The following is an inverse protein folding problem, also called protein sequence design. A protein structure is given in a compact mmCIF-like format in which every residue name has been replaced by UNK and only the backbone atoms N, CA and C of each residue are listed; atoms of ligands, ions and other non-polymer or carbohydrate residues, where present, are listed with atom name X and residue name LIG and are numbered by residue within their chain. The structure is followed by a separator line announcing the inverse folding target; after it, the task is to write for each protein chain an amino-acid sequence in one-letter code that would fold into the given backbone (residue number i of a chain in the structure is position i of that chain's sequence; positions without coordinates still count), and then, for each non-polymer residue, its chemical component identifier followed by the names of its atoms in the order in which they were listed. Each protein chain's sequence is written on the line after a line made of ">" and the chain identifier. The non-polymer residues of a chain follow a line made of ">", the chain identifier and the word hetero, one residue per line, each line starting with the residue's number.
data_IF_584224045519
#
_entry.id   IF_584224045519
#
_cell.length_a   1.000
_cell.length_b   1.000
_cell.length_c   1.000
_cell.angle_alpha   90.00
_cell.angle_beta   90.00
_cell.angle_gamma   90.00
#
_symmetry.space_group_name_H-M   'P 1'
#
loop_
_entity.id
_entity.type
_entity.pdbx_description
1 polymer ?
#
# COMPACT_ATOMS: atom_id res chain seq x y z
N UNK A 1 -19.02 16.51 16.43
CA UNK A 1 -18.03 17.11 14.91
C UNK A 1 -17.01 15.89 15.39
N UNK A 2 -17.07 14.46 14.99
CA UNK A 2 -15.66 13.68 15.22
C UNK A 2 -14.73 14.31 14.52
N UNK A 3 -13.19 14.85 15.16
CA UNK A 3 -12.40 15.32 13.97
C UNK A 3 -12.01 13.66 13.02
N UNK A 4 -11.45 14.57 11.90
CA UNK A 4 -10.85 13.63 10.73
C UNK A 4 -9.78 13.01 11.55
N UNK A 5 -9.03 12.12 11.46
CA UNK A 5 -8.29 11.66 11.71
C UNK A 5 -7.24 11.07 10.96
N UNK A 6 -6.05 12.20 10.86
CA UNK A 6 -4.94 11.85 9.77
C UNK A 6 -3.77 10.77 10.47
N UNK A 7 -3.86 9.84 9.09
CA UNK A 7 -2.13 8.44 9.81
C UNK A 7 -1.38 8.99 8.61
N UNK A 8 0.00 8.93 9.70
CA UNK A 8 1.24 9.25 8.88
C UNK A 8 2.04 7.74 8.74
N UNK A 9 2.51 7.52 7.57
CA UNK A 9 3.16 6.30 7.14
C UNK A 9 4.09 6.07 8.08
N UNK A 10 4.66 4.86 8.35
CA UNK A 10 5.92 4.57 8.75
C UNK A 10 7.08 4.86 7.98
N UNK A 11 6.87 4.32 6.96
CA UNK A 11 8.10 4.96 5.83
C UNK A 11 8.94 5.76 5.62
N UNK A 12 7.74 7.18 6.30
CA UNK A 12 8.46 8.37 5.87
C UNK A 12 9.32 9.38 7.15
N UNK A 13 8.89 8.20 8.23
CA UNK A 13 9.24 8.61 9.66
C UNK A 13 11.23 8.91 9.47
N UNK A 14 11.64 8.52 8.71
CA UNK A 14 13.10 8.94 9.12
C UNK A 14 13.91 9.62 7.91
N UNK A 15 12.61 9.75 7.01
CA UNK A 15 12.82 10.72 5.86
C UNK A 15 13.70 12.11 5.89
N UNK A 16 13.17 13.01 7.01
CA UNK A 16 14.30 14.57 6.91
C UNK A 16 15.47 14.04 7.56
N UNK A 17 15.57 12.57 8.57
CA UNK A 17 16.99 12.70 9.62
C UNK A 17 17.64 12.61 8.24
N UNK A 18 17.46 11.11 7.31
CA UNK A 18 18.46 10.84 6.70
C UNK A 18 18.93 11.62 5.44
N UNK A 19 18.25 12.60 4.72
CA UNK A 19 18.49 13.98 4.03
C UNK A 19 19.14 14.28 4.79
N UNK A 20 19.15 15.26 5.85
CA UNK A 20 19.82 16.12 6.28
C UNK A 20 21.49 15.77 7.15
N UNK A 21 21.32 14.60 7.51
CA UNK A 21 22.56 13.25 7.53
C UNK A 21 23.49 13.32 5.94
N UNK A 22 23.00 13.16 5.11
CA UNK A 22 23.41 12.97 3.98
C UNK A 22 23.80 14.64 3.91
N UNK A 23 23.23 14.93 3.89
CA UNK A 23 23.77 16.66 3.09
C UNK A 23 24.18 17.38 4.01
N UNK A 24 24.49 16.98 5.52
CA UNK A 24 25.43 17.38 6.05
C UNK A 24 26.26 16.66 5.80
N UNK A 25 26.66 15.92 5.92
CA UNK A 25 28.24 14.44 5.67
C UNK A 25 28.45 15.28 3.91
N UNK A 26 27.83 15.42 3.03
CA UNK A 26 28.38 15.93 1.49
C UNK A 26 29.23 17.29 2.25
N UNK A 27 28.40 18.45 3.21
CA UNK A 27 29.51 19.37 3.69
C UNK A 27 30.46 19.33 4.29
N UNK A 28 30.69 18.17 5.28
CA UNK A 28 31.65 18.46 5.99
C UNK A 28 32.95 17.84 5.19
N UNK A 29 32.49 16.73 4.31
CA UNK A 29 33.68 15.86 3.15
C UNK A 29 34.40 17.13 2.11
N UNK A 30 33.44 17.43 1.69
CA UNK A 30 34.05 18.14 0.68
C UNK A 30 35.04 18.83 0.61
N UNK A 31 35.65 19.97 1.77
CA UNK A 31 36.57 20.92 2.10
C UNK A 31 38.27 19.57 2.39
N UNK A 32 37.70 17.96 3.29
CA UNK A 32 38.69 17.61 3.66
C UNK A 32 39.15 16.79 2.17
N UNK A 33 38.22 16.55 1.07
CA UNK A 33 39.01 15.92 0.21
C UNK A 33 39.97 16.77 -0.90
N UNK A 34 39.86 18.37 -0.05
CA UNK A 34 40.73 19.38 -0.74
C UNK A 34 42.04 19.40 -0.35
N UNK A 35 41.79 18.85 1.14
CA UNK A 35 43.17 19.27 2.25
C UNK A 35 43.54 17.65 2.37
N UNK A 36 43.36 16.34 2.41
CA UNK A 36 44.30 14.72 2.47
C UNK A 36 44.95 14.79 1.05
N UNK A 37 45.56 14.40 1.31
CA UNK A 37 46.64 13.74 0.04
C UNK A 37 46.13 12.05 -0.20
N UNK A 38 46.42 11.97 -1.75
CA UNK A 38 45.77 10.80 -2.49
C UNK A 38 45.61 9.54 -1.71
N UNK A 39 46.15 9.16 -0.76
CA UNK A 39 45.88 8.03 -0.11
C UNK A 39 44.61 7.54 0.94
N UNK A 40 44.45 9.30 1.65
CA UNK A 40 42.90 9.04 1.92
C UNK A 40 41.79 9.53 0.91
N UNK A 41 41.72 10.26 -0.33
CA UNK A 41 40.92 10.40 -1.09
C UNK A 41 39.78 9.53 -1.58
N UNK A 42 40.52 8.07 -1.93
CA UNK A 42 39.42 6.85 -2.09
C UNK A 42 38.40 6.53 -0.69
N UNK A 43 39.05 7.02 0.30
CA UNK A 43 38.00 6.55 1.16
C UNK A 43 36.99 7.69 1.49
N UNK A 44 37.54 9.11 1.25
CA UNK A 44 36.66 9.98 1.44
C UNK A 44 35.69 10.47 0.44
N UNK A 45 36.19 9.92 -0.84
CA UNK A 45 35.21 9.56 -2.28
C UNK A 45 34.06 8.58 -1.75
N UNK A 46 34.65 7.78 -1.09
CA UNK A 46 33.33 6.83 -1.14
C UNK A 46 32.62 7.18 0.22
N UNK A 47 32.94 7.19 1.10
CA UNK A 47 32.51 8.25 2.66
C UNK A 47 31.55 9.28 1.47
N UNK A 48 31.51 9.69 0.42
CA UNK A 48 30.86 10.89 -0.02
C UNK A 48 29.51 10.44 -0.29
N UNK A 49 29.80 9.37 -1.32
CA UNK A 49 29.56 8.57 -1.97
C UNK A 49 27.97 7.70 -1.43
N UNK A 50 28.68 7.63 -0.05
CA UNK A 50 27.71 6.91 1.08
C UNK A 50 26.18 8.15 1.29
N UNK A 51 26.94 9.19 1.54
CA UNK A 51 26.83 10.46 2.18
C UNK A 51 24.95 10.98 0.71
N UNK A 52 25.86 10.49 -0.15
CA UNK A 52 24.89 11.12 -1.33
C UNK A 52 24.07 10.30 -1.60
N UNK A 53 23.89 8.76 -1.69
CA UNK A 53 22.90 7.67 -1.23
C UNK A 53 21.85 7.84 -0.11
N UNK A 54 22.28 8.08 0.98
CA UNK A 54 21.40 8.93 2.04
C UNK A 54 20.84 9.89 1.77
N UNK A 55 21.31 10.71 1.16
CA UNK A 55 20.44 12.16 0.85
C UNK A 55 19.50 11.96 -0.30
N UNK A 56 19.83 10.95 -1.26
CA UNK A 56 18.72 10.51 -2.72
C UNK A 56 17.65 10.01 -1.47
N UNK A 57 17.82 8.98 -0.81
CA UNK A 57 16.94 7.92 -0.11
C UNK A 57 16.18 9.04 0.82
N UNK A 58 16.43 9.54 1.57
CA UNK A 58 15.68 10.91 2.54
C UNK A 58 14.85 11.41 1.40
N UNK A 59 15.31 12.46 0.03
CA UNK A 59 14.51 12.82 -0.76
C UNK A 59 13.69 12.29 -1.45
N UNK A 60 13.78 10.43 -1.74
CA UNK A 60 12.69 9.48 -2.31
C UNK A 60 11.67 9.52 -1.36
N UNK A 61 12.14 9.63 0.33
CA UNK A 61 11.32 9.25 1.66
C UNK A 61 10.36 10.32 1.90
N UNK A 62 10.76 11.51 1.69
CA UNK A 62 10.05 13.00 1.88
C UNK A 62 8.70 13.16 0.58
N UNK A 63 9.11 12.56 -0.31
CA UNK A 63 7.91 12.47 -1.57
C UNK A 63 7.27 11.93 -1.51
N UNK A 64 6.56 10.68 -0.51
CA UNK A 64 5.70 10.19 -0.08
C UNK A 64 4.61 10.95 0.74
N UNK A 65 3.58 10.94 0.10
CA UNK A 65 2.34 11.91 0.76
C UNK A 65 2.34 12.06 2.51
N UNK A 66 2.08 13.21 3.13
CA UNK A 66 2.02 13.21 4.36
C UNK A 66 1.24 12.38 5.32
N UNK A 67 -0.06 12.03 4.69
CA UNK A 67 -1.00 11.31 5.11
C UNK A 67 -1.20 9.90 4.22
N UNK A 68 -1.36 8.25 4.96
CA UNK A 68 -1.54 7.26 4.01
C UNK A 68 -3.35 7.39 4.18
N UNK A 69 -3.61 7.38 5.44
CA UNK A 69 -5.33 7.45 5.37
C UNK A 69 -5.64 8.48 6.47
N UNK A 70 -7.04 9.01 5.62
CA UNK A 70 -7.78 10.40 6.41
C UNK A 70 -9.22 9.06 6.96
N UNK A 71 -9.41 9.40 7.73
CA UNK A 71 -10.47 8.45 9.00
C UNK A 71 -11.56 9.58 9.10
N UNK A 72 -12.67 9.92 8.39
CA UNK A 72 -13.75 10.87 8.50
C UNK A 72 -15.17 9.94 8.98
N UNK A 73 -16.40 10.94 9.48
CA UNK A 73 -17.36 9.95 9.83
C UNK A 73 -17.76 9.18 9.14
N UNK A 74 -17.30 9.69 7.69
CA UNK A 74 -18.86 9.30 6.65
C UNK A 74 -17.85 7.81 5.95
N UNK A 75 -16.41 8.16 6.03
CA UNK A 75 -15.68 7.64 4.81
C UNK A 75 -14.44 7.36 5.00
N UNK A 76 -13.56 6.21 4.55
CA UNK A 76 -12.51 6.10 4.46
C UNK A 76 -11.76 6.70 3.15
N UNK A 77 -10.80 7.27 3.44
CA UNK A 77 -9.70 7.89 2.92
C UNK A 77 -8.67 6.85 2.36
N UNK A 78 -7.63 6.60 1.56
CA UNK A 78 -6.99 6.03 1.37
C UNK A 78 -6.04 7.30 0.34
N UNK A 79 -4.76 7.96 1.32
CA UNK A 79 -3.93 8.70 0.36
C UNK A 79 -2.66 8.25 -0.37
N UNK A 80 -2.41 7.77 -1.68
CA UNK A 80 -0.96 7.67 -2.39
C UNK A 80 -0.76 8.72 -3.29
N UNK A 81 0.56 8.18 -3.48
CA UNK A 81 1.53 9.61 -4.39
C UNK A 81 0.77 9.22 -5.82
N UNK A 82 0.53 8.40 -6.03
CA UNK A 82 -0.57 8.10 -7.65
C UNK A 82 -1.62 8.19 -7.64
N UNK A 83 -2.25 8.85 -6.67
CA UNK A 83 -4.07 8.67 -6.48
C UNK A 83 -4.23 8.48 -4.98
N UNK A 84 -5.65 8.21 -4.97
CA UNK A 84 -6.33 7.74 -3.93
C UNK A 84 -7.59 7.36 -4.15
N UNK A 85 -8.09 6.53 -3.30
CA UNK A 85 -9.18 6.05 -3.41
C UNK A 85 -10.26 6.27 -1.88
N UNK A 86 -11.41 6.65 -2.02
CA UNK A 86 -12.30 6.06 -0.87
C UNK A 86 -13.18 5.69 -1.25
N UNK A 87 -13.62 5.20 0.27
CA UNK A 87 -14.76 4.32 0.29
C UNK A 87 -15.91 4.83 1.59
N UNK A 88 -17.09 4.65 1.92
CA UNK A 88 -18.27 4.97 2.96
C UNK A 88 -18.28 3.89 3.46
N UNK A 89 -18.38 3.83 4.89
CA UNK A 89 -18.57 2.94 5.91
C UNK A 89 -19.16 2.02 5.34
N UNK A 90 -20.54 2.17 5.00
CA UNK A 90 -21.36 1.72 4.44
C UNK A 90 -20.94 0.24 3.41
N UNK A 91 -20.60 0.66 2.79
CA UNK A 91 -19.74 -0.52 1.58
C UNK A 91 -18.59 -1.06 2.03
N UNK A 92 -18.60 -1.17 3.63
CA UNK A 92 -17.01 -1.95 4.00
C UNK A 92 -18.01 -3.06 5.09
N UNK A 93 -17.82 -4.43 4.22
CA UNK A 93 -18.37 -5.47 5.08
C UNK A 93 -17.88 -5.95 6.43
N UNK A 94 -16.21 -5.44 6.18
CA UNK A 94 -15.12 -6.46 7.13
C UNK A 94 -13.79 -6.18 6.77
N UNK A 95 -13.45 -5.39 7.60
CA UNK A 95 -11.79 -5.22 7.88
C UNK A 95 -10.69 -6.31 8.76
N UNK A 96 -10.28 -6.77 8.16
CA UNK A 96 -9.13 -7.46 9.23
C UNK A 96 -7.86 -7.89 8.46
N UNK A 97 -6.90 -8.75 9.74
CA UNK A 97 -5.42 -8.66 8.97
C UNK A 97 -5.96 -10.28 8.42
N UNK A 98 -5.38 -10.18 7.23
CA UNK A 98 -5.63 -11.54 6.21
C UNK A 98 -4.32 -12.91 7.28
N UNK A 99 -4.92 -14.10 7.04
CA UNK A 99 -4.40 -14.90 7.35
C UNK A 99 -4.24 -16.20 6.40
N UNK A 100 -2.96 -16.85 5.88
CA UNK A 100 -2.98 -17.93 5.45
C UNK A 100 -2.21 -19.15 5.77
N UNK A 101 -2.78 -20.80 5.02
CA UNK A 101 -2.49 -21.83 6.23
C UNK A 101 -0.99 -21.92 5.36
N UNK A 102 0.21 -22.10 6.11
CA UNK A 102 1.28 -22.06 6.07
C UNK A 102 1.36 -23.44 6.59
N UNK A 103 1.52 -24.68 6.32
CA UNK A 103 1.39 -26.35 6.28
C UNK A 103 0.20 -26.33 7.49
N UNK A 104 0.78 -26.18 9.09
CA UNK A 104 0.32 -26.52 10.29
C UNK A 104 -0.02 -25.22 11.07
N UNK A 105 0.75 -23.84 10.52
CA UNK A 105 0.73 -23.06 11.03
C UNK A 105 -0.51 -21.84 10.25
N UNK A 106 -0.82 -20.94 10.95
CA UNK A 106 -1.76 -19.66 10.33
C UNK A 106 -0.80 -18.71 10.16
N UNK A 107 -0.72 -18.18 9.71
CA UNK A 107 0.26 -17.09 9.27
C UNK A 107 -0.01 -15.94 9.06
N UNK A 108 -0.16 -14.58 9.72
CA UNK A 108 -1.05 -13.29 9.13
C UNK A 108 0.22 -12.93 8.23
N UNK A 109 -0.47 -12.16 7.03
CA UNK A 109 0.30 -11.08 6.86
C UNK A 109 0.35 -10.00 6.63
N UNK A 110 1.33 -9.16 6.17
CA UNK A 110 1.45 -7.86 6.76
C UNK A 110 0.85 -6.76 5.71
N UNK A 111 -0.72 -7.00 5.90
CA UNK A 111 -1.76 -6.58 4.95
C UNK A 111 -2.75 -5.98 6.16
N UNK A 112 -3.31 -5.32 5.77
CA UNK A 112 -5.07 -5.01 6.08
C UNK A 112 -5.69 -5.04 4.73
N UNK A 113 -6.21 -6.23 5.11
CA UNK A 113 -7.60 -6.57 4.20
C UNK A 113 -9.06 -5.84 4.45
N UNK A 114 -9.57 -5.38 3.35
CA UNK A 114 -10.69 -4.75 3.34
C UNK A 114 -11.57 -5.47 2.27
N UNK A 115 -13.09 -5.93 2.94
CA UNK A 115 -14.18 -6.41 2.29
C UNK A 115 -15.45 -5.53 1.92
N UNK A 116 -15.55 -5.20 0.39
CA UNK A 116 -16.65 -3.97 0.41
C UNK A 116 -17.51 -4.71 -0.02
N UNK A 117 -18.68 -4.37 -0.44
CA UNK A 117 -20.36 -4.95 -0.83
C UNK A 117 -20.08 -4.66 -1.74
N UNK A 118 -20.41 -3.56 -2.79
CA UNK A 118 -20.42 -3.48 -3.60
C UNK A 118 -19.52 -2.57 -4.67
N UNK A 119 -18.82 -3.22 -5.56
CA UNK A 119 -18.18 -2.72 -6.72
C UNK A 119 -18.12 -1.36 -7.69
N UNK A 120 -19.49 -1.61 -7.77
CA UNK A 120 -20.19 -0.26 -8.49
C UNK A 120 -19.60 0.96 -7.52
N UNK A 121 -19.86 1.19 -6.40
CA UNK A 121 -19.62 2.06 -5.87
C UNK A 121 -17.96 2.70 -5.74
N UNK A 122 -17.25 1.70 -6.03
CA UNK A 122 -15.97 2.15 -6.24
C UNK A 122 -15.21 1.92 -6.86
N UNK A 123 -15.20 0.67 -8.35
CA UNK A 123 -14.81 1.17 -9.52
C UNK A 123 -14.72 2.69 -9.77
N UNK A 124 -16.00 3.15 -10.33
CA UNK A 124 -15.71 4.35 -11.30
C UNK A 124 -15.04 5.56 -10.22
N UNK A 125 -14.63 5.74 -9.19
CA UNK A 125 -14.01 6.72 -8.53
C UNK A 125 -12.20 6.00 -8.55
N UNK A 126 -11.89 5.33 -8.91
CA UNK A 126 -10.68 4.68 -9.48
C UNK A 126 -10.22 5.66 -10.39
N UNK A 127 -8.77 5.88 -10.22
CA UNK A 127 -7.85 6.81 -11.38
C UNK A 127 -7.12 5.47 -12.28
N UNK A 128 -7.10 5.68 -13.76
CA UNK A 128 -6.39 4.99 -14.53
C UNK A 128 -4.83 4.26 -13.67
N UNK A 129 -4.05 5.65 -13.46
CA UNK A 129 -2.86 5.66 -12.75
C UNK A 129 -2.48 4.76 -11.51
N UNK A 130 -3.71 4.82 -10.62
CA UNK A 130 -3.87 4.25 -9.48
C UNK A 130 -4.36 2.72 -9.55
N UNK A 131 -4.89 2.34 -10.58
CA UNK A 131 -5.44 1.38 -11.18
C UNK A 131 -4.70 0.21 -11.48
N UNK A 132 -3.15 1.42 -12.40
CA UNK A 132 -1.95 -0.18 -12.89
C UNK A 132 -1.04 -0.28 -11.67
N UNK A 133 -1.10 0.63 -10.72
CA UNK A 133 -0.13 0.39 -9.77
C UNK A 133 -0.86 -0.27 -9.08
N UNK A 134 -1.61 -0.31 -8.57
CA UNK A 134 -2.49 -1.70 -7.77
C UNK A 134 -2.21 -3.13 -8.36
N UNK A 135 -3.00 -2.80 -9.51
CA UNK A 135 -2.54 -4.23 -10.59
C UNK A 135 -1.10 -4.53 -10.72
N UNK A 136 -0.06 -3.78 -10.54
CA UNK A 136 1.42 -4.28 -10.11
C UNK A 136 1.57 -4.58 -8.73
N UNK A 137 1.53 -3.92 -7.87
CA UNK A 137 2.04 -4.14 -6.70
C UNK A 137 1.18 -5.50 -5.97
N UNK A 138 0.28 -5.66 -6.49
CA UNK A 138 -0.54 -6.58 -6.27
C UNK A 138 -0.53 -8.21 -6.50
N UNK A 139 0.39 -8.10 -7.66
CA UNK A 139 0.69 -9.41 -8.34
C UNK A 139 1.69 -10.52 -7.21
N UNK A 140 2.36 -10.30 -6.58
CA UNK A 140 2.78 -10.94 -5.57
C UNK A 140 2.24 -11.68 -4.73
N UNK A 141 0.98 -11.20 -4.46
CA UNK A 141 -0.41 -11.90 -3.58
C UNK A 141 -0.73 -12.78 -4.42
N UNK A 142 -1.11 -12.94 -5.77
CA UNK A 142 -1.37 -13.76 -6.25
C UNK A 142 -0.59 -15.15 -6.58
N UNK A 143 0.77 -14.64 -6.80
CA UNK A 143 2.05 -15.72 -6.69
C UNK A 143 1.97 -16.73 -5.27
N UNK A 144 1.75 -15.97 -4.41
CA UNK A 144 1.46 -16.38 -2.84
C UNK A 144 0.58 -17.68 -2.72
N UNK A 145 -0.84 -17.18 -3.32
CA UNK A 145 -1.92 -18.25 -3.66
C UNK A 145 -1.69 -19.25 -4.16
N UNK A 146 -0.40 -19.51 -4.79
CA UNK A 146 0.57 -20.84 -5.30
C UNK A 146 1.22 -21.30 -4.24
N UNK A 147 1.88 -20.52 -3.78
CA UNK A 147 2.84 -21.10 -2.58
C UNK A 147 2.37 -21.32 -1.26
N UNK A 148 1.30 -20.54 -1.14
CA UNK A 148 0.38 -21.19 0.26
C UNK A 148 -0.20 -22.69 -0.39
N UNK A 149 -0.54 -23.47 -1.26
CA UNK A 149 -1.44 -24.05 -2.16
C UNK A 149 -2.91 -24.20 -2.22
N UNK A 150 -3.68 -22.50 -2.20
CA UNK A 150 -4.50 -21.95 -2.49
C UNK A 150 -5.43 -22.13 -3.86
N UNK A 151 -4.04 -22.04 -4.74
CA UNK A 151 -4.09 -21.63 -6.32
C UNK A 151 -3.62 -22.70 -6.99
N UNK A 152 -3.93 -23.70 -8.00
CA UNK A 152 -2.73 -24.34 -8.67
C UNK A 152 -2.10 -23.11 -9.59
N UNK A 153 -0.60 -23.19 -10.43
CA UNK A 153 -0.24 -22.78 -11.37
C UNK A 153 -0.65 -22.50 -12.54
N UNK A 154 -1.74 -23.36 -13.11
CA UNK A 154 -2.16 -22.93 -14.37
C UNK A 154 -3.47 -21.84 -13.91
N UNK A 155 -4.26 -21.78 -13.00
CA UNK A 155 -4.88 -20.92 -12.52
C UNK A 155 -4.37 -19.45 -12.34
N UNK A 156 -3.23 -19.24 -11.54
CA UNK A 156 -2.31 -18.31 -11.73
C UNK A 156 -2.22 -17.66 -12.95
N UNK A 157 -1.57 -18.62 -13.89
CA UNK A 157 -1.15 -18.10 -15.21
C UNK A 157 -2.76 -17.15 -15.76
N UNK A 158 -3.68 -17.84 -15.97
CA UNK A 158 -5.31 -17.08 -16.33
C UNK A 158 -5.25 -16.00 -15.45
N UNK A 159 -5.26 -15.85 -13.92
CA UNK A 159 -5.21 -14.61 -13.21
C UNK A 159 -4.06 -13.57 -13.39
N UNK A 160 -3.11 -14.10 -14.10
CA UNK A 160 -1.95 -12.78 -14.70
C UNK A 160 -2.38 -12.46 -16.22
N UNK A 161 -3.07 -13.07 -16.46
CA UNK A 161 -3.84 -12.53 -18.10
C UNK A 161 -5.11 -12.13 -17.70
N UNK A 162 -5.39 -10.64 -17.15
CA UNK A 162 -6.51 -10.44 -16.53
C UNK A 162 -7.67 -9.84 -17.89
N UNK A 163 -8.58 -10.47 -17.83
CA UNK A 163 -9.54 -9.91 -18.85
C UNK A 163 -10.24 -8.38 -18.76
N UNK A 164 -10.17 -8.13 -20.20
CA UNK A 164 -10.34 -6.06 -20.15
C UNK A 164 -12.40 -6.23 -19.94
N UNK A 165 -12.73 -7.00 -20.18
CA UNK A 165 -14.24 -7.06 -19.78
C UNK A 165 -14.75 -7.95 -18.30
N UNK A 166 -15.54 -7.08 -17.74
CA UNK A 166 -15.97 -7.48 -16.38
C UNK A 166 -17.18 -7.32 -16.33
N UNK A 167 -18.10 -8.09 -15.51
CA UNK A 167 -19.52 -8.05 -15.14
C UNK A 167 -19.99 -7.74 -13.29
N UNK A 168 -20.46 -6.53 -13.07
CA UNK A 168 -20.33 -6.57 -11.52
C UNK A 168 -21.44 -7.49 -11.22
N UNK A 169 -21.56 -7.83 -10.31
CA UNK A 169 -22.80 -8.96 -9.54
C UNK A 169 -24.70 -7.72 -9.59
N UNK A 170 -24.40 -6.44 -9.46
CA UNK A 170 -25.36 -6.12 -9.95
C UNK A 170 -25.56 -5.66 -11.56
N UNK A 171 -24.75 -6.49 -12.50
CA UNK A 171 -24.65 -6.41 -13.61
C UNK A 171 -24.45 -5.50 -14.54
N UNK A 172 -23.62 -4.12 -13.81
CA UNK A 172 -23.34 -3.50 -14.51
C UNK A 172 -21.86 -3.80 -15.12
N UNK A 173 -21.65 -2.94 -16.68
CA UNK A 173 -20.40 -3.44 -17.66
C UNK A 173 -19.11 -2.51 -17.35
N UNK A 174 -18.34 -3.07 -17.00
CA UNK A 174 -16.63 -2.24 -17.04
C UNK A 174 -16.11 -3.00 -18.20
N UNK A 175 -15.04 -1.50 -18.77
CA UNK A 175 -14.22 -2.39 -19.70
C UNK A 175 -12.69 -1.70 -19.60
N UNK A 176 -11.79 -2.37 -20.11
CA UNK A 176 -10.20 -1.58 -20.25
C UNK A 176 -9.76 -2.05 -18.39
N UNK A 177 -8.97 -0.70 -17.97
CA UNK A 177 -8.20 -0.85 -16.68
C UNK A 177 -9.60 -1.16 -15.28
N UNK A 178 -10.49 -0.29 -15.62
CA UNK A 178 -11.69 -1.16 -14.55
C UNK A 178 -11.67 -2.45 -14.74
N UNK A 179 -12.29 -3.04 -15.73
CA UNK A 179 -12.48 -4.45 -15.57
C UNK A 179 -11.29 -5.20 -15.30
N UNK A 180 -10.61 -4.95 -15.13
CA UNK A 180 -8.94 -5.58 -14.78
C UNK A 180 -8.76 -5.64 -13.37
N UNK A 181 -8.71 -4.47 -12.78
CA UNK A 181 -9.29 -4.53 -11.17
C UNK A 181 -10.73 -4.54 -10.56
N UNK A 182 -11.66 -4.70 -11.48
CA UNK A 182 -12.63 -5.97 -10.51
C UNK A 182 -12.55 -7.22 -10.50
N UNK A 183 -11.48 -8.05 -11.63
CA UNK A 183 -11.17 -9.36 -12.08
C UNK A 183 -9.86 -9.54 -10.42
N UNK A 184 -8.94 -8.39 -10.32
CA UNK A 184 -8.03 -8.45 -9.11
C UNK A 184 -9.05 -8.76 -8.12
N UNK A 185 -9.42 -7.77 -7.63
CA UNK A 185 -10.65 -7.92 -6.23
C UNK A 185 -11.05 -9.13 -6.14
N UNK A 186 -11.81 -9.39 -7.56
CA UNK A 186 -12.54 -10.90 -7.00
C UNK A 186 -11.49 -12.19 -6.90
N UNK A 187 -10.58 -12.28 -7.70
CA UNK A 187 -9.27 -13.03 -6.92
C UNK A 187 -8.85 -13.17 -5.80
N UNK A 188 -8.33 -11.89 -5.37
CA UNK A 188 -8.22 -11.60 -3.79
C UNK A 188 -9.14 -12.32 -3.02
N UNK A 189 -10.58 -11.42 -3.21
CA UNK A 189 -11.97 -12.11 -2.55
C UNK A 189 -11.39 -13.83 -2.80
N UNK A 190 -10.85 -14.66 -3.81
CA UNK A 190 -11.07 -15.90 -3.45
C UNK A 190 -10.12 -16.04 -2.56
N UNK A 191 -9.02 -15.71 -2.80
CA UNK A 191 -7.71 -16.12 -1.87
C UNK A 191 -7.45 -15.87 -0.78
N UNK A 192 -8.26 -14.57 -0.34
CA UNK A 192 -7.77 -13.85 1.29
C UNK A 192 -8.96 -14.00 2.06
N UNK A 193 -10.06 -13.82 1.10
CA UNK A 193 -11.72 -13.00 1.42
C UNK A 193 -11.43 -12.00 1.61
N UNK A 194 -10.81 -10.95 1.04
CA UNK A 194 -10.82 -9.63 1.01
C UNK A 194 -10.19 -9.25 -0.49
N UNK A 195 -11.06 -7.59 -0.66
CA UNK A 195 -10.74 -7.08 -2.41
C UNK A 195 -10.07 -6.08 -2.22
N UNK A 196 -9.53 -5.31 -1.48
CA UNK A 196 -8.78 -4.55 -1.56
C UNK A 196 -7.78 -4.71 -0.03
N UNK A 197 -6.26 -4.86 -0.22
CA UNK A 197 -5.17 -5.09 0.73
C UNK A 197 -4.09 -4.15 0.70
N UNK A 198 -4.42 -3.54 1.68
CA UNK A 198 -3.03 -2.37 1.88
C UNK A 198 -1.65 -3.10 2.45
N UNK A 199 -0.64 -2.55 2.13
CA UNK A 199 0.47 -3.31 3.01
C UNK A 199 0.68 -2.32 4.01
N UNK A 200 1.56 -2.95 5.00
CA UNK A 200 1.36 -2.57 6.45
C UNK A 200 2.83 -0.75 6.46
N UNK A 201 3.50 -1.06 5.15
CA UNK A 201 4.23 0.30 5.68
C UNK A 201 3.31 1.53 5.01
N UNK A 202 1.63 1.48 4.74
CA UNK A 202 1.25 2.49 4.56
C UNK A 202 0.39 3.45 6.01
N UNK A 203 0.64 1.97 6.72
CA UNK A 203 0.10 2.39 8.18
C UNK A 203 1.19 2.77 9.02
N UNK A 204 1.13 3.68 10.51
CA UNK A 204 1.51 4.05 11.09
C UNK A 204 1.55 3.29 12.94
N UNK A 205 1.00 2.40 12.29
CA UNK A 205 1.70 1.29 13.77
C UNK A 205 1.02 0.12 13.27
N UNK A 206 1.33 -0.91 14.09
CA UNK A 206 0.94 -2.36 13.47
C UNK A 206 -0.16 -2.63 12.95
N UNK A 207 -0.17 -3.50 11.95
CA UNK A 207 -1.32 -3.93 11.12
C UNK A 207 -2.57 -4.73 12.32
N UNK A 208 -2.71 -5.11 13.37
CA UNK A 208 -3.39 -5.93 14.36
C UNK A 208 -4.34 -4.33 14.90
N UNK A 209 -3.58 -3.49 15.46
CA UNK A 209 -3.72 -2.31 16.11
C UNK A 209 -4.54 -1.41 15.25
N UNK A 210 -3.99 -1.07 14.08
CA UNK A 210 -4.90 -0.12 12.59
C UNK A 210 -6.19 -1.05 12.45
N UNK A 211 -6.52 -2.49 12.28
CA UNK A 211 -7.13 -3.14 12.15
C UNK A 211 -8.36 -3.02 13.32
N UNK A 212 -8.26 -2.93 14.32
CA UNK A 212 -8.65 -2.51 15.61
C UNK A 212 -9.66 -1.16 15.45
N UNK A 213 -8.25 -0.04 15.44
CA UNK A 213 -8.49 1.19 14.83
C UNK A 213 -10.22 1.24 13.67
N UNK A 214 -10.21 0.43 12.88
CA UNK A 214 -11.05 0.69 11.21
C UNK A 214 -11.78 0.20 12.11
N UNK A 215 -11.86 -1.11 12.53
CA UNK A 215 -13.36 -1.14 13.40
C UNK A 215 -14.35 -0.71 14.23
N UNK A 216 -13.64 0.12 15.03
CA UNK A 216 -14.16 1.18 15.87
C UNK A 216 -14.59 2.68 15.21
N UNK A 217 -14.35 3.03 14.24
CA UNK A 217 -14.76 3.80 12.96
C UNK A 217 -15.97 3.40 12.61
N UNK A 218 -15.77 1.90 11.84
CA UNK A 218 -16.98 1.44 11.48
C UNK A 218 -18.09 0.82 12.16
N UNK A 219 -18.14 0.40 13.48
CA UNK A 219 -18.68 0.38 14.41
C UNK A 219 -19.63 1.42 14.67
N UNK A 220 -18.84 2.78 14.38
CA UNK A 220 -19.75 3.92 14.75
C UNK A 220 -20.22 4.75 13.95
N UNK A 221 -20.02 3.88 12.48
CA UNK A 221 -20.52 4.67 11.21
C UNK A 221 -22.34 4.26 11.01
N UNK A 222 -23.50 5.06 10.76
CA UNK A 222 -24.75 4.86 10.53
C UNK A 222 -24.86 3.51 9.93
N UNK A 223 -25.68 2.69 10.85
CA UNK A 223 -26.10 1.78 10.91
C UNK A 223 -26.76 1.67 9.90
N UNK A 224 -27.21 1.40 8.42
CA UNK A 224 -28.17 1.80 7.41
C UNK A 224 -29.14 0.49 7.54
N UNK A 225 -30.01 1.20 8.19
CA UNK A 225 -31.26 0.39 8.19
C UNK A 225 -32.06 -0.02 7.12
#
# INVERSE_FOLDING_TARGET
>A
MKQTQHIEPMSRRHGPALAAAGLAGIILLLPLLYWFNHSAQLVLIFLMLACLVCLVLGLLKLREPVYSFSLSEDNLHFHHRIGGWSLHWSNIVRVDQPRVNSGLDLVALPYVGIKIRDYDEFLPLMTPRLIVHLLTDQRPLLAMGVRFGTIDRAKLHDWLIEDTHYRSAAGRHYQGLAAMLGHRMSHLRELYGYDLMVHESCLDRDTADFVQLLRRYHGTGPVAL
#
